data_IF_899386258279
#
_entry.id   IF_899386258279
#
_cell.length_a   1.000
_cell.length_b   1.000
_cell.length_c   1.000
_cell.angle_alpha   90.00
_cell.angle_beta   90.00
_cell.angle_gamma   90.00
#
_symmetry.space_group_name_H-M   'P 1'
#
loop_
_entity.id
_entity.type
_entity.pdbx_description
1 polymer ?
2 non-polymer ?
3 water ?
#
# COMPACT_ATOMS: atom_id res chain seq x y z
N UNK A 8 -28.54 51.51 3.62
CA UNK A 8 -29.20 50.35 2.95
C UNK A 8 -28.33 49.81 1.82
N UNK A 9 -27.64 50.72 1.14
CA UNK A 9 -26.61 50.34 0.16
C UNK A 9 -25.48 49.59 0.83
N UNK A 10 -25.03 50.10 1.98
CA UNK A 10 -23.93 49.48 2.71
C UNK A 10 -24.24 48.04 3.12
N UNK A 11 -25.49 47.77 3.49
CA UNK A 11 -25.88 46.41 3.90
C UNK A 11 -25.72 45.45 2.73
N UNK A 12 -26.34 45.80 1.62
CA UNK A 12 -26.25 45.06 0.37
C UNK A 12 -24.79 44.78 -0.01
N UNK A 13 -23.97 45.83 0.01
CA UNK A 13 -22.53 45.70 -0.27
C UNK A 13 -21.79 44.80 0.74
N UNK A 14 -22.22 44.84 2.00
CA UNK A 14 -21.61 43.97 2.99
C UNK A 14 -22.06 42.51 2.81
N UNK A 15 -23.29 42.30 2.36
CA UNK A 15 -23.76 40.95 2.06
C UNK A 15 -23.03 40.38 0.83
N UNK A 16 -22.82 41.22 -0.17
CA UNK A 16 -22.11 40.81 -1.38
C UNK A 16 -20.68 40.39 -1.06
N UNK A 17 -20.02 41.13 -0.18
CA UNK A 17 -18.70 40.75 0.30
C UNK A 17 -18.72 39.41 1.02
N UNK A 18 -19.73 39.18 1.87
CA UNK A 18 -19.87 37.91 2.57
C UNK A 18 -20.10 36.73 1.61
N UNK A 19 -20.94 36.95 0.61
CA UNK A 19 -21.22 35.95 -0.42
C UNK A 19 -19.95 35.50 -1.21
N UNK A 20 -19.19 36.47 -1.70
CA UNK A 20 -17.90 36.20 -2.38
C UNK A 20 -16.98 35.30 -1.54
N UNK A 21 -16.92 35.61 -0.25
CA UNK A 21 -16.09 34.84 0.65
C UNK A 21 -16.59 33.42 0.82
N UNK A 22 -17.90 33.24 0.86
CA UNK A 22 -18.44 31.88 0.94
C UNK A 22 -18.20 31.07 -0.34
N UNK A 23 -18.33 31.75 -1.46
CA UNK A 23 -18.05 31.11 -2.76
C UNK A 23 -16.59 30.66 -2.87
N UNK A 24 -15.70 31.52 -2.38
CA UNK A 24 -14.26 31.16 -2.37
C UNK A 24 -14.03 29.95 -1.51
N UNK A 25 -14.66 29.95 -0.31
CA UNK A 25 -14.60 28.78 0.53
C UNK A 25 -15.13 27.55 -0.17
N UNK A 26 -16.28 27.70 -0.83
CA UNK A 26 -16.83 26.54 -1.52
C UNK A 26 -15.88 26.00 -2.60
N UNK A 27 -15.27 26.91 -3.35
CA UNK A 27 -14.37 26.46 -4.40
C UNK A 27 -13.14 25.75 -3.80
N UNK A 28 -12.69 26.21 -2.62
CA UNK A 28 -11.70 25.47 -1.85
C UNK A 28 -12.13 24.07 -1.51
N UNK A 29 -13.36 23.91 -1.00
CA UNK A 29 -13.87 22.57 -0.68
C UNK A 29 -13.94 21.69 -1.91
N UNK A 30 -14.37 22.28 -3.02
CA UNK A 30 -14.45 21.54 -4.29
C UNK A 30 -13.05 21.09 -4.77
N UNK A 31 -12.11 22.03 -4.79
CA UNK A 31 -10.72 21.68 -5.08
C UNK A 31 -10.25 20.48 -4.28
N UNK A 32 -10.49 20.50 -2.96
CA UNK A 32 -10.10 19.36 -2.15
C UNK A 32 -10.85 18.10 -2.53
N UNK A 33 -12.14 18.22 -2.83
CA UNK A 33 -12.88 17.01 -3.25
C UNK A 33 -12.33 16.40 -4.54
N UNK A 34 -12.06 17.24 -5.53
CA UNK A 34 -11.47 16.79 -6.79
C UNK A 34 -10.16 16.03 -6.62
N UNK A 35 -9.34 16.48 -5.69
CA UNK A 35 -8.05 15.84 -5.46
C UNK A 35 -8.26 14.42 -4.92
N UNK A 36 -9.07 14.30 -3.87
CA UNK A 36 -9.48 12.99 -3.35
C UNK A 36 -10.32 12.26 -4.39
N UNK A 46 -6.00 5.13 -3.90
CA UNK A 46 -5.88 4.43 -2.63
C UNK A 46 -4.41 4.29 -2.21
N UNK A 47 -4.20 4.06 -0.91
CA UNK A 47 -2.88 3.84 -0.35
C UNK A 47 -2.28 2.50 -0.83
N UNK A 48 -1.08 2.56 -1.41
CA UNK A 48 -0.43 1.39 -1.97
C UNK A 48 1.06 1.51 -1.84
N UNK A 49 1.72 0.37 -1.95
CA UNK A 49 3.17 0.37 -1.86
C UNK A 49 3.65 -0.83 -2.62
N UNK A 50 4.83 -0.75 -3.23
CA UNK A 50 5.35 -1.88 -3.96
C UNK A 50 6.85 -1.94 -3.73
N UNK A 51 7.40 -3.13 -3.54
CA UNK A 51 8.85 -3.31 -3.51
C UNK A 51 9.34 -4.05 -4.76
N UNK A 52 10.29 -3.43 -5.48
CA UNK A 52 10.90 -4.11 -6.61
C UNK A 52 10.10 -3.87 -7.89
N UNK A 53 10.48 -4.51 -8.98
CA UNK A 53 11.61 -5.41 -9.07
C UNK A 53 12.89 -4.56 -8.93
N UNK A 54 13.93 -5.13 -8.36
CA UNK A 54 15.19 -4.39 -8.23
C UNK A 54 15.66 -4.03 -9.65
N UNK A 55 16.28 -2.85 -9.83
CA UNK A 55 16.85 -1.99 -8.80
C UNK A 55 15.85 -1.14 -8.02
N UNK A 56 14.59 -1.09 -8.43
CA UNK A 56 13.60 -0.34 -7.65
C UNK A 56 13.49 -0.95 -6.25
N UNK A 57 13.34 -0.10 -5.25
CA UNK A 57 13.19 -0.54 -3.87
C UNK A 57 11.74 -0.25 -3.45
N UNK A 58 11.47 0.52 -2.38
CA UNK A 58 10.06 0.76 -1.97
C UNK A 58 9.50 1.92 -2.75
N UNK A 59 8.30 1.73 -3.28
CA UNK A 59 7.60 2.79 -3.96
C UNK A 59 6.24 2.92 -3.34
N UNK A 60 5.81 4.13 -3.04
CA UNK A 60 4.51 4.32 -2.41
C UNK A 60 3.67 5.26 -3.23
N UNK A 61 2.35 5.12 -3.10
CA UNK A 61 1.40 6.02 -3.73
C UNK A 61 0.48 6.60 -2.66
N UNK A 65 -2.41 10.73 5.80
CA UNK A 65 -1.55 9.83 6.56
C UNK A 65 -1.33 8.49 5.84
N UNK A 66 -0.09 7.99 5.87
CA UNK A 66 0.26 6.74 5.18
C UNK A 66 -0.38 5.55 5.90
N UNK A 67 -0.75 4.52 5.14
CA UNK A 67 -1.28 3.30 5.74
C UNK A 67 -0.14 2.32 6.04
N UNK A 68 1.04 2.54 5.44
CA UNK A 68 2.18 1.65 5.63
C UNK A 68 3.54 2.39 5.73
N UNK A 69 4.52 1.72 6.31
CA UNK A 69 5.86 2.29 6.53
C UNK A 69 6.85 1.25 6.11
N UNK A 70 7.80 1.59 5.22
CA UNK A 70 8.81 0.59 4.88
C UNK A 70 9.70 0.29 6.07
N UNK A 71 10.13 -0.95 6.18
CA UNK A 71 10.97 -1.39 7.29
C UNK A 71 12.36 -1.62 6.79
N UNK A 72 12.47 -2.47 5.77
CA UNK A 72 13.74 -2.90 5.20
C UNK A 72 13.38 -3.39 3.80
N UNK A 73 14.36 -3.82 3.03
CA UNK A 73 14.04 -4.32 1.68
C UNK A 73 13.05 -5.52 1.77
N UNK A 74 11.93 -5.43 1.07
CA UNK A 74 11.02 -6.57 0.93
C UNK A 74 10.12 -6.65 2.12
N UNK A 75 10.29 -5.72 3.07
CA UNK A 75 9.55 -5.74 4.36
C UNK A 75 8.91 -4.41 4.73
N UNK A 76 7.66 -4.48 5.21
CA UNK A 76 6.78 -3.33 5.36
C UNK A 76 6.07 -3.43 6.70
N UNK A 77 5.66 -2.31 7.26
CA UNK A 77 4.87 -2.27 8.51
C UNK A 77 3.55 -1.55 8.30
N UNK A 78 2.50 -2.11 8.90
CA UNK A 78 1.17 -1.55 8.71
C UNK A 78 0.91 -0.49 9.76
N UNK A 79 0.41 0.66 9.34
CA UNK A 79 0.18 1.77 10.28
C UNK A 79 -1.29 2.11 10.43
N UNK A 80 -2.12 1.50 9.59
CA UNK A 80 -3.57 1.70 9.66
C UNK A 80 -4.29 0.35 9.68
N UNK A 81 -5.18 0.17 10.64
CA UNK A 81 -6.03 -1.02 10.68
C UNK A 81 -6.82 -1.09 9.40
N UNK A 82 -6.98 -2.29 8.86
CA UNK A 82 -7.80 -2.38 7.66
C UNK A 82 -7.70 -3.65 6.89
N UNK A 83 -8.44 -3.67 5.78
CA UNK A 83 -8.50 -4.81 4.87
C UNK A 83 -7.59 -4.50 3.68
N UNK A 84 -6.59 -5.34 3.51
CA UNK A 84 -5.57 -5.09 2.48
C UNK A 84 -5.52 -6.24 1.49
N UNK A 85 -5.22 -5.90 0.25
CA UNK A 85 -4.91 -6.93 -0.71
C UNK A 85 -3.40 -6.95 -0.98
N UNK A 86 -2.77 -8.10 -0.83
CA UNK A 86 -1.33 -8.21 -1.11
C UNK A 86 -1.17 -8.92 -2.44
N UNK A 87 -0.25 -8.44 -3.28
CA UNK A 87 -0.07 -9.06 -4.63
C UNK A 87 1.42 -9.14 -4.96
N UNK A 88 1.79 -9.93 -5.96
CA UNK A 88 3.14 -9.80 -6.52
C UNK A 88 3.45 -11.01 -7.36
N UNK A 89 4.71 -11.20 -7.71
CA UNK A 89 5.11 -12.41 -8.40
C UNK A 89 6.55 -12.72 -8.04
N UNK A 90 6.88 -14.00 -8.00
CA UNK A 90 8.23 -14.45 -7.75
C UNK A 90 8.66 -15.16 -9.03
N UNK A 91 9.77 -14.71 -9.61
CA UNK A 91 10.30 -15.28 -10.84
C UNK A 91 11.51 -16.13 -10.49
N UNK A 92 11.35 -17.45 -10.57
CA UNK A 92 12.43 -18.34 -10.18
C UNK A 92 13.60 -18.25 -11.14
N UNK A 93 14.80 -18.47 -10.60
CA UNK A 93 16.03 -18.52 -11.38
C UNK A 93 16.67 -19.91 -11.33
N UNK A 100 19.98 -26.68 -3.62
CA UNK A 100 19.13 -26.14 -2.55
C UNK A 100 17.66 -26.06 -3.00
N UNK A 101 16.76 -26.71 -2.24
CA UNK A 101 15.34 -26.71 -2.60
C UNK A 101 14.76 -25.29 -2.67
N UNK A 102 13.92 -25.03 -3.67
CA UNK A 102 13.39 -23.68 -3.89
C UNK A 102 12.36 -23.37 -2.82
N UNK A 103 12.51 -22.23 -2.17
CA UNK A 103 11.52 -21.82 -1.19
C UNK A 103 11.54 -20.33 -0.94
N UNK A 104 10.38 -19.73 -1.22
CA UNK A 104 10.12 -18.34 -0.90
C UNK A 104 8.88 -18.33 0.02
N UNK A 105 8.94 -17.51 1.06
CA UNK A 105 7.89 -17.47 2.06
C UNK A 105 7.45 -16.05 2.31
N UNK A 106 6.14 -15.86 2.36
CA UNK A 106 5.57 -14.60 2.78
C UNK A 106 5.16 -14.72 4.25
N UNK A 107 5.54 -13.73 5.04
CA UNK A 107 5.25 -13.71 6.47
C UNK A 107 4.36 -12.57 6.82
N UNK A 108 3.46 -12.82 7.78
CA UNK A 108 2.76 -11.77 8.49
C UNK A 108 3.29 -11.90 9.94
N UNK A 109 3.96 -10.88 10.44
CA UNK A 109 4.69 -11.01 11.71
C UNK A 109 5.56 -12.21 11.68
N UNK A 110 5.37 -13.12 12.64
CA UNK A 110 6.15 -14.36 12.62
C UNK A 110 5.47 -15.50 11.87
N UNK A 111 4.20 -15.36 11.55
CA UNK A 111 3.47 -16.45 10.90
C UNK A 111 3.80 -16.49 9.42
N UNK A 112 4.25 -17.63 8.94
CA UNK A 112 4.33 -17.83 7.52
C UNK A 112 2.91 -17.83 6.96
N UNK A 113 2.63 -17.00 5.95
CA UNK A 113 1.26 -16.98 5.40
C UNK A 113 1.18 -17.57 3.99
N UNK A 114 2.32 -17.74 3.32
CA UNK A 114 2.34 -18.41 2.05
C UNK A 114 3.71 -18.95 1.81
N UNK A 115 3.78 -20.11 1.18
CA UNK A 115 5.09 -20.64 0.80
C UNK A 115 5.07 -20.99 -0.67
N UNK A 116 6.14 -20.61 -1.36
CA UNK A 116 6.31 -20.86 -2.78
C UNK A 116 7.50 -21.80 -2.97
N UNK A 117 7.28 -22.82 -3.78
CA UNK A 117 8.07 -24.04 -3.74
C UNK A 117 8.45 -24.51 -5.15
N UNK A 118 7.84 -23.88 -6.16
CA UNK A 118 7.94 -24.33 -7.54
C UNK A 118 9.00 -23.54 -8.29
N UNK A 119 10.01 -24.24 -8.79
CA UNK A 119 11.16 -23.59 -9.42
C UNK A 119 11.01 -23.36 -10.93
N UNK A 120 9.89 -23.80 -11.50
CA UNK A 120 9.69 -23.76 -12.95
C UNK A 120 8.91 -22.52 -13.42
N UNK A 121 7.75 -22.29 -12.79
CA UNK A 121 6.84 -21.20 -13.18
C UNK A 121 7.00 -19.94 -12.34
N UNK A 122 6.62 -18.82 -12.94
CA UNK A 122 6.46 -17.55 -12.24
C UNK A 122 5.19 -17.68 -11.41
N UNK A 123 5.29 -17.38 -10.12
CA UNK A 123 4.19 -17.63 -9.18
C UNK A 123 3.67 -16.36 -8.51
N UNK A 124 2.35 -16.24 -8.42
CA UNK A 124 1.71 -15.15 -7.67
C UNK A 124 1.89 -15.22 -6.14
N UNK A 125 1.93 -14.06 -5.49
CA UNK A 125 2.04 -14.03 -4.04
C UNK A 125 0.91 -13.21 -3.48
N UNK A 126 0.43 -13.58 -2.29
CA UNK A 126 -0.50 -12.72 -1.56
C UNK A 126 -1.91 -13.28 -1.44
N UNK A 127 -2.90 -12.41 -1.36
CA UNK A 127 -4.27 -12.77 -0.93
C UNK A 127 -4.82 -11.55 -0.21
N UNK A 128 -6.01 -11.67 0.37
CA UNK A 128 -6.65 -10.57 1.09
C UNK A 128 -6.50 -10.83 2.57
N UNK A 129 -6.11 -9.82 3.33
CA UNK A 129 -5.78 -10.00 4.73
C UNK A 129 -6.29 -8.80 5.52
N UNK A 130 -6.93 -9.06 6.67
CA UNK A 130 -7.12 -8.01 7.66
C UNK A 130 -5.82 -7.83 8.40
N UNK A 131 -5.39 -6.58 8.53
CA UNK A 131 -4.13 -6.26 9.16
C UNK A 131 -4.32 -5.14 10.15
N UNK A 132 -3.51 -5.16 11.20
CA UNK A 132 -3.67 -4.19 12.27
C UNK A 132 -2.42 -3.35 12.43
N UNK A 133 -2.59 -2.15 12.96
CA UNK A 133 -1.46 -1.29 13.30
C UNK A 133 -0.38 -2.12 13.94
N UNK A 134 0.86 -1.94 13.46
CA UNK A 134 1.98 -2.70 13.96
C UNK A 134 2.31 -4.00 13.28
N UNK A 135 1.42 -4.55 12.45
CA UNK A 135 1.76 -5.81 11.80
C UNK A 135 2.86 -5.53 10.76
N UNK A 136 3.65 -6.55 10.47
CA UNK A 136 4.65 -6.47 9.38
C UNK A 136 4.40 -7.54 8.36
N UNK A 137 4.76 -7.27 7.11
CA UNK A 137 4.67 -8.26 6.06
C UNK A 137 6.07 -8.40 5.42
N UNK A 138 6.54 -9.61 5.17
CA UNK A 138 7.92 -9.78 4.70
C UNK A 138 7.93 -10.90 3.70
N UNK A 139 8.69 -10.72 2.64
CA UNK A 139 8.89 -11.78 1.69
C UNK A 139 10.37 -12.17 1.79
N UNK A 140 10.59 -13.43 2.12
CA UNK A 140 11.90 -13.94 2.51
C UNK A 140 12.29 -15.03 1.55
N UNK A 141 13.48 -14.91 0.98
CA UNK A 141 13.97 -15.89 0.02
C UNK A 141 14.91 -16.87 0.69
N UNK A 142 14.75 -18.16 0.42
CA UNK A 142 15.65 -19.18 0.95
C UNK A 142 17.06 -18.84 0.51
N UNK A 143 17.27 -18.84 -0.80
CA UNK A 143 18.50 -18.30 -1.35
C UNK A 143 18.16 -17.08 -2.18
N UNK A 144 18.89 -16.00 -1.95
CA UNK A 144 18.70 -14.76 -2.68
C UNK A 144 18.83 -14.98 -4.19
N UNK A 145 19.78 -15.81 -4.59
CA UNK A 145 20.08 -15.99 -6.00
C UNK A 145 19.20 -17.05 -6.69
N UNK A 146 18.29 -17.67 -5.93
CA UNK A 146 17.30 -18.59 -6.49
C UNK A 146 16.25 -17.82 -7.31
N UNK A 147 16.22 -16.51 -7.12
CA UNK A 147 15.18 -15.68 -7.68
C UNK A 147 15.78 -14.68 -8.64
N UNK A 148 15.05 -14.41 -9.72
CA UNK A 148 15.35 -13.34 -10.66
C UNK A 148 14.79 -12.03 -10.14
N UNK A 149 15.64 -11.24 -9.50
CA UNK A 149 15.20 -10.09 -8.72
C UNK A 149 14.66 -8.95 -9.59
N UNK A 150 14.79 -9.11 -10.90
CA UNK A 150 14.37 -8.10 -11.86
C UNK A 150 13.02 -8.41 -12.48
N UNK A 151 12.43 -9.53 -12.04
CA UNK A 151 11.05 -9.87 -12.36
C UNK A 151 10.27 -10.40 -11.13
N UNK A 152 10.73 -10.03 -9.95
CA UNK A 152 10.13 -10.46 -8.67
C UNK A 152 9.82 -9.21 -7.88
N UNK A 153 8.61 -9.12 -7.34
CA UNK A 153 8.18 -7.93 -6.65
C UNK A 153 6.95 -8.26 -5.84
N UNK A 154 6.60 -7.40 -4.89
CA UNK A 154 5.31 -7.58 -4.18
C UNK A 154 4.82 -6.24 -3.76
N UNK A 155 3.50 -6.10 -3.60
CA UNK A 155 2.91 -4.84 -3.27
C UNK A 155 1.65 -5.09 -2.48
N UNK A 156 1.01 -4.00 -2.09
CA UNK A 156 -0.12 -4.03 -1.16
C UNK A 156 -0.99 -2.87 -1.46
N UNK A 157 -2.30 -3.04 -1.31
CA UNK A 157 -3.24 -1.96 -1.47
C UNK A 157 -4.28 -2.02 -0.35
N UNK A 158 -4.64 -0.85 0.19
CA UNK A 158 -5.67 -0.78 1.22
C UNK A 158 -7.01 -0.72 0.52
N UNK A 159 -7.86 -1.71 0.81
CA UNK A 159 -9.22 -1.77 0.24
C UNK A 159 -10.26 -1.01 1.06
N UNK A 160 -10.15 -1.08 2.38
CA UNK A 160 -11.18 -0.52 3.27
C UNK A 160 -10.69 -0.48 4.70
N UNK A 161 -11.22 0.46 5.47
CA UNK A 161 -10.93 0.52 6.89
C UNK A 161 -12.18 0.63 7.74
N UNK A 162 -13.01 -0.42 7.74
CA UNK A 162 -14.20 -0.31 8.60
C UNK A 162 -13.85 -0.31 10.10
N UNK A 163 -14.73 0.25 10.94
CA UNK A 163 -14.54 0.25 12.39
C UNK A 163 -14.29 -1.14 12.98
N UNK A 164 -14.95 -2.16 12.44
CA UNK A 164 -14.79 -3.51 12.98
C UNK A 164 -13.39 -4.17 12.85
N UNK A 165 -12.49 -3.55 12.09
CA UNK A 165 -11.13 -4.04 12.06
C UNK A 165 -10.27 -3.13 12.97
X LIG B 1 -11.29 29.05 3.20
X LIG B 1 -10.91 28.80 4.59
X LIG B 1 -11.49 27.72 2.64
X LIG B 1 -12.45 29.91 3.10
X LIG B 1 -10.21 29.80 2.53
#
# INVERSE_FOLDING_TARGET
GSHMGGSRMKQIEDKIEEILSKIYHIENEIARIKKLIGERETAKEPCMAKFGPLPSKWQMASSEPPCVNKVSDWKLEILQNGLYLIYGQVAPNANYNDVAPFEVRLYKNKDMIQTLTNKSKIQNVGGTYELHVGDTIDLIFNSEHQVLKNNTYWGIILLANPQFIS
SO4 S O1 O2 O3 O4
#
